data_IF_741765204257
#
_entry.id   IF_741765204257
#
_cell.length_a   1.000
_cell.length_b   1.000
_cell.length_c   1.000
_cell.angle_alpha   90.00
_cell.angle_beta   90.00
_cell.angle_gamma   90.00
#
_symmetry.space_group_name_H-M   'P 1'
#
loop_
_entity.id
_entity.type
_entity.pdbx_description
1 polymer ?
#
# COMPACT_ATOMS: atom_id res chain seq x y z
N UNK A 1 20.06 3.76 5.65
CA UNK A 1 19.72 4.52 4.77
C UNK A 1 20.43 4.42 3.05
N UNK A 2 20.96 3.08 2.69
CA UNK A 2 21.62 3.25 1.29
C UNK A 2 20.32 2.85 0.52
N UNK A 3 19.17 1.89 1.39
CA UNK A 3 18.03 1.10 0.79
C UNK A 3 16.77 2.15 0.86
N UNK A 4 16.89 3.52 1.08
CA UNK A 4 16.04 4.51 1.34
C UNK A 4 16.48 5.33 -0.47
N UNK A 5 15.11 5.46 -1.17
CA UNK A 5 15.62 6.83 -2.35
C UNK A 5 15.72 8.15 -1.46
N UNK A 6 16.73 8.54 -2.16
CA UNK A 6 17.09 10.65 -1.54
C UNK A 6 15.63 10.64 -1.66
N UNK A 7 15.10 10.84 -2.50
CA UNK A 7 13.52 11.61 -2.38
C UNK A 7 12.16 11.47 -1.20
N UNK A 8 12.35 9.88 -0.86
CA UNK A 8 11.84 9.06 0.06
C UNK A 8 13.00 9.79 1.75
N UNK A 9 13.76 10.08 1.51
CA UNK A 9 14.41 10.42 2.29
C UNK A 9 14.35 12.29 2.90
N UNK A 10 14.04 12.64 1.52
CA UNK A 10 13.63 14.22 1.52
C UNK A 10 12.08 14.47 2.02
N UNK A 11 11.77 13.49 1.80
CA UNK A 11 9.99 13.84 1.91
C UNK A 11 9.86 13.32 3.65
N UNK A 12 10.55 12.78 3.97
CA UNK A 12 10.54 11.92 5.80
C UNK A 12 11.55 13.05 6.36
N UNK A 13 12.44 13.42 6.09
CA UNK A 13 13.44 15.19 6.77
C UNK A 13 12.07 16.56 6.36
N UNK A 14 11.56 16.48 5.31
CA UNK A 14 10.67 17.50 5.60
C UNK A 14 9.31 17.29 6.62
N UNK A 15 8.71 16.06 6.42
CA UNK A 15 7.51 15.95 7.56
C UNK A 15 8.17 15.58 9.14
N UNK A 16 9.42 15.53 8.94
CA UNK A 16 10.31 15.67 10.34
C UNK A 16 10.45 17.55 11.23
N UNK A 17 10.92 17.87 10.17
CA UNK A 17 11.14 19.76 10.39
C UNK A 17 10.21 20.27 10.24
N UNK A 18 9.24 19.95 9.04
CA UNK A 18 8.18 20.97 9.53
C UNK A 18 7.24 21.13 9.79
N UNK A 19 6.88 19.96 10.50
CA UNK A 19 5.51 19.55 11.50
C UNK A 19 4.25 19.94 10.85
N UNK A 20 4.02 20.07 9.25
CA UNK A 20 2.93 20.43 8.91
C UNK A 20 2.89 19.33 7.51
N UNK A 21 2.55 18.38 8.34
CA UNK A 21 2.09 17.04 7.85
C UNK A 21 0.71 17.55 6.95
N UNK A 22 0.14 18.27 6.87
CA UNK A 22 -0.81 19.37 5.67
C UNK A 22 -0.68 18.97 4.55
N UNK A 23 0.71 18.87 4.37
CA UNK A 23 0.94 18.94 3.08
C UNK A 23 1.44 17.30 1.96
N UNK A 24 1.36 16.75 3.30
CA UNK A 24 1.97 15.40 2.45
C UNK A 24 0.99 15.06 1.59
N UNK A 25 0.27 15.84 0.41
CA UNK A 25 -0.73 15.40 0.16
C UNK A 25 -0.42 13.80 -1.27
N UNK A 26 -1.00 12.60 -0.68
CA UNK A 26 -0.41 11.30 -1.74
C UNK A 26 -1.03 12.20 -3.35
N UNK A 27 -1.99 12.78 -3.24
CA UNK A 27 -2.62 12.85 -4.59
C UNK A 27 -1.00 13.64 -5.65
N UNK A 28 -0.40 14.48 -5.25
CA UNK A 28 1.10 14.91 -5.41
C UNK A 28 2.31 13.93 -5.41
N UNK A 29 2.19 12.77 -4.67
CA UNK A 29 2.85 11.39 -4.67
C UNK A 29 3.14 10.51 -5.35
N UNK A 30 3.95 9.85 -6.17
CA UNK A 30 3.46 8.86 -6.65
C UNK A 30 3.14 7.54 -5.62
N UNK A 31 2.56 6.74 -6.13
CA UNK A 31 1.84 5.29 -5.42
C UNK A 31 3.01 4.64 -4.68
N UNK A 32 4.51 4.58 -5.72
CA UNK A 32 5.53 3.78 -5.29
C UNK A 32 6.54 4.86 -3.82
N UNK A 33 6.53 5.96 -4.42
CA UNK A 33 7.35 6.84 -2.83
C UNK A 33 6.22 6.64 -1.97
N UNK A 34 4.52 6.44 -1.57
CA UNK A 34 4.14 6.53 -1.08
C UNK A 34 4.49 4.72 0.07
N UNK A 35 4.26 4.02 -0.77
CA UNK A 35 5.03 2.49 0.03
C UNK A 35 5.98 2.49 0.18
N UNK A 36 7.00 3.21 -0.49
CA UNK A 36 8.42 3.13 0.04
C UNK A 36 8.24 4.30 1.40
N UNK A 37 7.70 5.04 1.57
CA UNK A 37 7.89 6.16 2.81
C UNK A 37 6.97 5.08 4.11
N UNK A 38 5.80 4.86 3.48
CA UNK A 38 5.68 3.48 4.94
C UNK A 38 6.32 2.64 5.34
N UNK A 39 6.86 1.94 4.22
CA UNK A 39 8.31 0.99 4.29
C UNK A 39 9.31 1.60 5.43
N UNK A 40 9.73 2.28 4.93
CA UNK A 40 10.87 2.56 5.30
C UNK A 40 10.34 3.35 7.14
N UNK A 41 9.26 4.24 7.04
CA UNK A 41 8.78 4.57 8.59
C UNK A 41 8.59 2.94 9.60
N UNK A 42 8.04 1.88 8.76
CA UNK A 42 7.78 0.97 9.96
C UNK A 42 9.09 -0.15 10.08
N UNK A 43 9.96 0.00 8.77
CA UNK A 43 11.63 -0.19 8.78
C UNK A 43 12.27 0.59 10.22
N UNK A 44 12.19 1.56 10.47
CA UNK A 44 12.99 2.49 11.22
C UNK A 44 12.19 2.72 13.02
N UNK A 45 11.04 1.73 12.62
CA UNK A 45 9.80 2.11 13.82
C UNK A 45 9.44 4.08 13.83
N UNK A 46 9.07 4.32 13.20
CA UNK A 46 8.98 6.23 13.48
C UNK A 46 7.42 6.03 14.00
N UNK A 47 6.96 5.64 15.15
CA UNK A 47 5.96 5.73 15.30
C UNK A 47 4.60 6.95 15.07
N UNK A 48 5.61 8.27 15.34
CA UNK A 48 4.24 9.07 14.67
C UNK A 48 4.06 9.56 13.35
N UNK A 49 5.03 9.11 12.21
CA UNK A 49 4.88 9.28 11.00
C UNK A 49 3.91 7.94 10.50
N UNK A 50 3.79 6.60 11.14
CA UNK A 50 3.20 5.62 10.90
C UNK A 50 1.72 5.32 10.83
N UNK A 51 1.07 6.05 12.28
CA UNK A 51 -0.35 6.49 11.81
C UNK A 51 -0.81 7.72 11.45
N UNK A 52 0.45 8.50 10.80
CA UNK A 52 0.04 9.50 9.78
C UNK A 52 -0.25 8.47 8.18
N UNK A 53 0.79 7.89 8.23
CA UNK A 53 0.58 7.54 6.95
C UNK A 53 -0.76 6.39 6.26
N UNK A 54 -0.72 5.78 7.82
CA UNK A 54 -1.70 4.96 8.18
C UNK A 54 -3.09 5.79 7.56
N UNK A 55 -3.26 7.02 8.33
CA UNK A 55 -4.61 7.95 8.08
C UNK A 55 -4.48 8.41 6.43
N UNK A 56 -3.15 8.58 6.46
CA UNK A 56 -3.08 9.26 5.03
C UNK A 56 -3.29 8.64 3.56
N UNK A 57 -3.13 7.29 3.45
CA UNK A 57 -3.28 6.21 3.02
C UNK A 57 -4.85 5.90 2.66
N UNK A 58 -5.36 5.54 3.95
CA UNK A 58 -7.05 5.46 4.54
C UNK A 58 -7.71 6.23 3.55
N UNK A 59 -7.54 7.54 4.25
CA UNK A 59 -8.28 8.74 3.28
C UNK A 59 -8.44 9.44 2.04
N UNK A 60 -7.55 8.48 1.17
CA UNK A 60 -6.91 8.77 -0.30
C UNK A 60 -8.48 8.38 -1.22
N UNK A 61 -9.19 8.70 -2.09
CA UNK A 61 -9.89 7.93 -2.90
C UNK A 61 -9.13 6.54 -3.41
N UNK A 62 -10.16 5.38 -3.17
CA UNK A 62 -9.79 4.13 -3.76
C UNK A 62 -8.88 4.25 -5.59
N UNK A 63 -9.48 5.65 -6.33
CA UNK A 63 -9.34 5.31 -7.72
C UNK A 63 -7.98 6.28 -7.70
N UNK A 64 -7.21 6.27 -6.54
CA UNK A 64 -5.90 6.88 -6.89
C UNK A 64 -4.49 5.71 -6.86
N UNK A 65 -5.17 4.74 -6.90
CA UNK A 65 -4.28 3.58 -6.37
C UNK A 65 -4.16 2.52 -7.30
N UNK A 66 -3.80 2.41 -8.37
CA UNK A 66 -3.50 1.46 -9.42
C UNK A 66 -3.89 -0.08 -9.01
N UNK A 67 -3.92 -0.63 -10.07
CA UNK A 67 -3.91 -2.66 -9.63
C UNK A 67 -2.54 -2.96 -9.28
N UNK A 68 -1.58 -2.07 -9.73
CA UNK A 68 -0.65 -2.52 -9.39
C UNK A 68 0.16 -2.42 -7.84
N UNK A 69 0.17 -1.07 -7.48
CA UNK A 69 0.14 -0.64 -6.08
C UNK A 69 -0.55 -1.42 -4.80
N UNK A 70 -1.76 -1.40 -5.38
CA UNK A 70 -3.15 -2.02 -4.41
C UNK A 70 -2.53 -3.55 -3.93
N UNK A 71 -1.45 -4.27 -4.71
CA UNK A 71 -0.81 -5.54 -4.60
C UNK A 71 0.00 -5.18 -3.97
N UNK A 72 1.08 -4.37 -4.35
CA UNK A 72 2.52 -4.21 -3.74
C UNK A 72 1.80 -3.68 -2.33
N UNK A 73 1.31 -2.73 -1.97
CA UNK A 73 0.64 -2.46 -1.13
C UNK A 73 -0.15 -3.78 -0.09
N UNK A 74 -0.83 -3.98 -0.70
CA UNK A 74 -1.52 -5.52 -0.18
C UNK A 74 -0.38 -6.71 0.47
N UNK A 75 0.72 -6.67 -0.51
CA UNK A 75 1.83 -7.89 0.27
C UNK A 75 2.90 -7.55 1.00
N UNK A 76 2.71 -5.92 1.38
CA UNK A 76 3.86 -5.40 2.69
C UNK A 76 2.68 -5.59 3.72
N UNK A 77 1.32 -5.20 3.66
CA UNK A 77 -0.04 -5.12 4.62
C UNK A 77 0.04 -6.23 5.30
N UNK A 78 -0.38 -7.54 4.46
CA UNK A 78 -0.08 -8.59 4.44
C UNK A 78 0.55 -9.63 6.01
N UNK A 79 1.62 -8.63 6.16
CA UNK A 79 2.64 -9.39 7.10
C UNK A 79 2.47 -8.81 8.57
N UNK A 80 2.06 -7.54 8.44
CA UNK A 80 1.86 -6.42 9.71
C UNK A 80 0.43 -6.36 10.02
N UNK A 81 0.09 -6.45 11.23
CA UNK A 81 -1.00 -6.23 11.90
C UNK A 81 -1.53 -4.63 12.05
N UNK A 82 -0.14 -3.88 12.38
CA UNK A 82 -0.86 -2.50 12.62
C UNK A 82 -1.39 -1.79 11.07
N UNK A 83 -1.14 -2.63 9.75
CA UNK A 83 -1.41 -2.19 8.95
C UNK A 83 -2.67 -2.74 8.13
N UNK A 84 -4.02 -3.73 9.19
CA UNK A 84 -4.87 -4.41 9.02
C UNK A 84 -5.83 -3.49 8.29
N UNK A 85 -5.90 -1.78 8.39
CA UNK A 85 -6.81 -1.24 7.84
C UNK A 85 -6.53 -0.56 6.61
N UNK A 86 -5.09 -0.50 6.00
CA UNK A 86 -4.66 -0.51 4.97
C UNK A 86 -4.97 -1.68 3.46
N UNK A 87 -4.40 -3.36 4.63
CA UNK A 87 -4.80 -3.83 4.01
C UNK A 87 -5.91 -4.28 3.62
N UNK A 88 -6.98 -3.96 4.36
CA UNK A 88 -8.61 -4.45 4.06
C UNK A 88 -8.62 -2.96 2.77
N UNK A 89 -8.53 -2.46 2.46
CA UNK A 89 -8.63 -1.17 1.85
C UNK A 89 -8.13 -1.50 0.14
N UNK A 90 -7.11 -1.80 0.32
CA UNK A 90 -6.08 -2.48 -0.88
C UNK A 90 -6.98 -3.73 -1.34
N UNK A 91 -7.60 -4.97 -0.80
CA UNK A 91 -8.44 -6.02 -0.78
C UNK A 91 -9.52 -5.02 -1.76
N UNK A 92 -10.11 -4.31 -0.59
CA UNK A 92 -11.36 -3.71 -1.21
C UNK A 92 -11.23 -3.06 -3.23
N UNK A 93 -10.12 -2.19 -3.46
CA UNK A 93 -9.84 -1.85 -4.61
C UNK A 93 -9.73 -3.36 -5.52
N UNK A 94 -8.58 -4.05 -5.21
CA UNK A 94 -8.16 -5.61 -6.00
C UNK A 94 -10.18 -6.22 -5.97
N UNK A 95 -10.56 -5.95 -5.24
CA UNK A 95 -12.15 -6.53 -5.58
C UNK A 95 -12.76 -5.94 -7.06
N UNK A 96 -12.76 -4.80 -6.50
CA UNK A 96 -13.85 -4.21 -7.43
C UNK A 96 -12.76 -4.08 -8.99
N UNK A 97 -12.18 -4.19 -8.81
CA UNK A 97 -11.18 -4.74 -10.38
C UNK A 97 -10.93 -5.74 -10.45
N UNK A 98 -11.66 -7.34 -10.13
CA UNK A 98 -10.69 -8.35 -9.79
C UNK A 98 -11.04 -9.22 -11.72
N UNK A 99 -12.14 -8.80 -12.39
CA UNK A 99 -12.39 -9.06 -13.61
C UNK A 99 -10.81 -8.15 -14.64
N UNK A 100 -10.26 -7.29 -14.44
CA UNK A 100 -8.97 -6.92 -14.98
C UNK A 100 -7.74 -7.15 -14.17
N UNK A 101 -7.96 -7.71 -12.90
CA UNK A 101 -7.06 -8.33 -12.50
C UNK A 101 -6.42 -9.49 -13.05
N UNK A 102 -7.19 -10.41 -13.32
CA UNK A 102 -6.33 -11.26 -14.07
C UNK A 102 -5.45 -11.36 -15.34
N UNK A 103 -5.74 -10.28 -16.22
CA UNK A 103 -5.24 -9.60 -17.59
C UNK A 103 -3.86 -8.82 -17.18
N UNK A 104 -3.68 -8.34 -15.76
CA UNK A 104 -2.60 -7.45 -15.82
C UNK A 104 -0.92 -8.54 -15.61
N UNK A 105 0.01 -7.89 -16.44
CA UNK A 105 1.25 -8.11 -15.97
C UNK A 105 1.95 -8.25 -14.68
N UNK A 106 1.63 -7.57 -14.05
CA UNK A 106 1.42 -7.29 -12.34
C UNK A 106 1.02 -8.35 -11.60
N UNK A 107 -0.41 -8.71 -11.89
CA UNK A 107 -0.55 -9.90 -11.21
C UNK A 107 -0.38 -11.38 -11.87
N UNK A 108 0.25 -11.31 -12.71
CA UNK A 108 0.98 -12.22 -13.21
C UNK A 108 2.56 -12.33 -12.50
N UNK A 109 3.10 -11.68 -12.57
CA UNK A 109 4.33 -11.34 -11.96
C UNK A 109 4.02 -11.88 -10.46
N UNK A 110 2.98 -10.62 -9.90
CA UNK A 110 2.69 -11.00 -8.44
C UNK A 110 2.51 -13.24 -7.95
N UNK A 111 2.00 -13.39 -8.86
CA UNK A 111 1.46 -14.78 -8.61
C UNK A 111 2.61 -15.61 -8.87
N UNK A 112 3.92 -15.48 -9.64
CA UNK A 112 4.99 -16.09 -9.75
C UNK A 112 5.92 -15.95 -8.45
N UNK A 113 6.02 -14.56 -8.35
CA UNK A 113 7.21 -14.42 -6.95
C UNK A 113 6.59 -14.42 -5.83
N UNK A 114 5.62 -14.16 -5.41
CA UNK A 114 4.33 -14.42 -4.33
C UNK A 114 3.46 -15.50 -4.43
N UNK A 115 3.32 -17.06 -4.62
CA UNK A 115 2.89 -17.84 -4.79
C UNK A 115 1.77 -18.20 -3.92
N UNK A 116 2.39 -17.78 -2.58
CA UNK A 116 1.89 -18.15 -0.92
C UNK A 116 0.40 -16.56 -0.73
N UNK A 117 1.07 -15.94 -0.89
CA UNK A 117 0.27 -14.32 -0.70
C UNK A 117 -0.81 -14.43 -1.68
N UNK A 118 -0.38 -15.04 -2.89
CA UNK A 118 -1.13 -14.85 -4.51
C UNK A 118 -2.47 -15.79 -3.98
N UNK A 119 -2.42 -16.96 -3.51
CA UNK A 119 -3.39 -17.67 -3.16
C UNK A 119 -4.05 -17.30 -1.98
N UNK A 120 -3.61 -16.78 -1.00
CA UNK A 120 -4.33 -16.18 -0.10
C UNK A 120 -5.28 -14.97 -0.22
N UNK A 121 -5.06 -14.01 -1.13
CA UNK A 121 -5.65 -13.11 -1.83
C UNK A 121 -6.94 -13.89 -2.63
N UNK A 122 -6.64 -14.96 -3.64
CA UNK A 122 -7.29 -15.60 -4.63
C UNK A 122 -8.58 -16.04 -3.66
N UNK A 123 -8.49 -16.33 -2.50
CA UNK A 123 -9.17 -16.99 -1.65
C UNK A 123 -10.07 -15.90 -0.87
N UNK A 124 -9.32 -14.66 -0.29
CA UNK A 124 -10.18 -13.70 -0.07
C UNK A 124 -11.19 -13.16 -1.10
N UNK A 125 -10.73 -12.93 -2.52
CA UNK A 125 -11.74 -12.44 -3.18
C UNK A 125 -12.76 -13.49 -3.87
N UNK A 126 -12.83 -14.88 -3.65
CA UNK A 126 -13.57 -15.84 -4.12
C UNK A 126 -14.82 -15.73 -2.68
N UNK A 127 -14.65 -15.72 -1.54
CA UNK A 127 -15.24 -16.19 0.04
C UNK A 127 -16.30 -15.21 -0.10
N UNK A 128 -15.70 -13.58 -0.61
CA UNK A 128 -17.27 -12.50 -0.50
C UNK A 128 -17.40 -12.24 -1.74
N UNK A 129 -17.19 -13.43 -3.07
CA UNK A 129 -18.27 -13.36 -4.27
C UNK A 129 -19.79 -14.19 -4.05
N UNK A 130 -19.06 -15.46 -2.98
CA UNK A 130 -19.92 -16.01 -2.26
C UNK A 130 -20.99 -15.80 -1.55
N UNK A 131 -20.62 -14.80 -0.95
CA UNK A 131 -21.97 -14.19 0.12
C UNK A 131 -23.13 -13.21 -0.46
N UNK A 132 -23.74 -13.49 -1.96
CA UNK A 132 -24.56 -12.52 -2.43
C UNK A 132 -26.04 -13.48 -2.31
#
# INVERSE_FOLDING_TARGET
MKDVSEEAVQVLVSLFYQNDVHQAELGEMSEELVLELLQTVHKYNISSLDDLFVNLICSQSDDIFSIRSALHFYLFTSKIEAYRVIRLKMIGILKRNAAQLRSTEAYQEFMDKNPKEAMELALILIEKLASK
#
